data_IF_873932563191
#
_entry.id   IF_873932563191
#
_cell.length_a   1.000
_cell.length_b   1.000
_cell.length_c   1.000
_cell.angle_alpha   90.00
_cell.angle_beta   90.00
_cell.angle_gamma   90.00
#
_symmetry.space_group_name_H-M   'P 1'
#
loop_
_entity.id
_entity.type
_entity.pdbx_description
1 polymer ?
#
# COMPACT_ATOMS: atom_id res chain seq x y z
N UNK A 1 14.54 -66.56 0.86
CA UNK A 1 14.81 -65.23 0.35
C UNK A 1 14.43 -65.16 -1.02
N UNK A 2 13.00 -64.51 -1.09
CA UNK A 2 13.05 -63.00 -1.03
C UNK A 2 12.87 -62.61 -2.51
N UNK A 3 11.75 -61.83 -3.00
CA UNK A 3 10.97 -60.38 -2.29
C UNK A 3 9.70 -60.22 -2.33
N UNK A 4 9.19 -60.06 -1.68
CA UNK A 4 7.94 -59.41 -2.04
C UNK A 4 7.60 -58.00 -2.83
N UNK A 5 6.65 -57.90 -3.56
CA UNK A 5 6.38 -56.60 -4.12
C UNK A 5 6.08 -55.09 -3.34
N UNK A 6 6.80 -54.07 -2.97
CA UNK A 6 6.51 -53.09 -2.27
C UNK A 6 5.23 -52.96 -3.19
N UNK A 7 3.66 -52.82 -2.61
CA UNK A 7 2.80 -52.16 -3.57
C UNK A 7 2.69 -50.63 -2.72
N UNK A 8 3.34 -49.98 -3.55
CA UNK A 8 3.06 -48.81 -3.49
C UNK A 8 1.60 -48.11 -3.66
N UNK A 9 0.63 -47.48 -2.40
CA UNK A 9 -0.47 -47.74 -2.36
C UNK A 9 -1.17 -46.44 -3.03
N UNK A 10 -2.14 -46.57 -3.74
CA UNK A 10 -2.61 -45.49 -4.93
C UNK A 10 -3.15 -44.41 -3.69
N UNK A 11 -2.97 -44.35 -2.51
CA UNK A 11 -3.04 -43.03 -1.92
C UNK A 11 -1.88 -42.59 -1.97
N UNK A 12 -0.72 -42.49 -2.70
CA UNK A 12 0.04 -41.54 -2.51
C UNK A 12 0.24 -40.73 -3.57
N UNK A 13 -0.39 -40.82 -4.57
CA UNK A 13 -0.01 -40.52 -5.84
C UNK A 13 -1.31 -39.53 -6.27
N UNK A 14 -2.59 -40.13 -5.04
CA UNK A 14 -3.60 -39.25 -5.24
C UNK A 14 -3.70 -37.65 -4.48
N UNK A 15 -2.90 -38.24 -3.01
CA UNK A 15 -1.99 -37.11 -2.53
C UNK A 15 -1.23 -35.80 -3.19
N UNK A 16 -0.24 -36.69 -4.04
CA UNK A 16 0.63 -35.73 -4.99
C UNK A 16 0.03 -34.83 -5.77
N UNK A 17 -0.89 -35.72 -6.41
CA UNK A 17 -1.65 -34.55 -7.62
C UNK A 17 -2.78 -33.42 -6.42
N UNK A 18 -3.19 -33.58 -5.82
CA UNK A 18 -4.20 -32.92 -4.94
C UNK A 18 -2.90 -31.36 -4.31
N UNK A 19 -1.90 -32.07 -4.07
CA UNK A 19 -0.83 -31.11 -3.62
C UNK A 19 -0.09 -29.73 -4.48
N UNK A 20 -0.25 -30.91 -5.84
CA UNK A 20 0.41 -29.97 -6.85
C UNK A 20 -0.54 -29.07 -7.97
N UNK A 21 -2.15 -29.41 -7.67
CA UNK A 21 -3.19 -28.90 -7.87
C UNK A 21 -3.74 -27.57 -6.77
N UNK A 22 -3.59 -28.23 -5.63
CA UNK A 22 -3.71 -26.69 -4.35
C UNK A 22 -2.67 -26.34 -4.41
N UNK A 23 -1.21 -26.26 -5.44
CA UNK A 23 -0.03 -25.62 -4.91
C UNK A 23 -0.54 -24.39 -6.54
N UNK A 24 -0.57 -25.17 -7.39
CA UNK A 24 -1.14 -24.17 -8.87
C UNK A 24 -2.17 -23.05 -8.38
N UNK A 25 -3.61 -23.52 -8.14
CA UNK A 25 -4.76 -23.10 -7.45
C UNK A 25 -4.26 -21.68 -6.64
N UNK A 26 -3.43 -22.08 -5.48
CA UNK A 26 -3.09 -21.26 -4.23
C UNK A 26 -2.18 -19.91 -5.27
N UNK A 27 -1.37 -20.80 -6.04
CA UNK A 27 -0.65 -19.53 -6.95
C UNK A 27 -1.09 -18.60 -7.78
N UNK A 28 -2.37 -19.09 -8.84
CA UNK A 28 -3.17 -18.45 -9.41
C UNK A 28 -4.21 -17.56 -8.96
N UNK A 29 -4.23 -17.76 -6.86
CA UNK A 29 -4.49 -16.44 -6.91
C UNK A 29 -3.98 -15.39 -6.16
N UNK A 30 -2.43 -15.48 -6.55
CA UNK A 30 -1.42 -14.56 -5.59
C UNK A 30 -0.82 -13.65 -6.63
N UNK A 31 -1.63 -13.32 -7.61
CA UNK A 31 -1.21 -12.04 -8.12
C UNK A 31 -2.52 -10.82 -9.00
N UNK A 32 -2.77 -10.40 -7.97
CA UNK A 32 -3.57 -9.32 -8.67
C UNK A 32 -2.96 -8.01 -8.91
N UNK A 33 -3.27 -7.64 -9.67
CA UNK A 33 -2.62 -6.25 -10.11
C UNK A 33 -1.87 -5.22 -8.98
N UNK A 34 -0.86 -4.51 -8.72
CA UNK A 34 -0.83 -3.59 -8.05
C UNK A 34 -1.85 -2.12 -8.45
N UNK A 35 -2.21 -2.42 -9.82
CA UNK A 35 -2.47 -1.13 -10.17
C UNK A 35 -3.85 -1.44 -11.07
N UNK A 36 -5.26 -0.81 -10.60
CA UNK A 36 -5.90 -0.71 -11.37
C UNK A 36 -6.56 0.56 -12.60
N UNK A 37 -6.31 0.58 -14.12
CA UNK A 37 -6.75 1.63 -14.70
C UNK A 37 -8.46 1.91 -15.03
N UNK A 38 -8.60 3.18 -14.85
CA UNK A 38 -9.92 3.52 -15.25
C UNK A 38 -10.23 4.58 -16.03
N UNK A 39 -11.14 4.14 -16.86
CA UNK A 39 -11.53 6.10 -17.56
C UNK A 39 -11.62 6.57 -16.28
N UNK A 40 -11.11 8.05 -16.95
CA UNK A 40 -11.44 9.64 -15.69
C UNK A 40 -12.38 10.43 -17.26
N UNK A 41 -12.95 11.53 -16.59
CA UNK A 41 -14.12 12.30 -16.81
C UNK A 41 -13.26 13.11 -18.06
N UNK A 42 -12.11 13.45 -18.56
CA UNK A 42 -11.92 13.80 -19.12
C UNK A 42 -11.22 13.22 -21.10
N UNK A 43 -12.04 12.09 -20.80
CA UNK A 43 -11.04 11.02 -21.63
C UNK A 43 -9.26 10.72 -21.13
N UNK A 44 -9.12 10.83 -19.74
CA UNK A 44 -7.82 10.85 -19.28
C UNK A 44 -7.88 8.95 -18.63
N UNK A 45 -6.87 8.54 -18.31
CA UNK A 45 -6.94 7.29 -17.78
C UNK A 45 -6.29 7.35 -15.73
N UNK A 46 -7.11 7.18 -15.33
CA UNK A 46 -6.62 7.10 -13.71
C UNK A 46 -6.27 5.80 -12.90
N UNK A 47 -4.60 5.94 -13.03
CA UNK A 47 -4.21 4.79 -12.36
C UNK A 47 -4.12 4.68 -11.23
N UNK A 48 -4.58 3.90 -10.43
CA UNK A 48 -5.26 3.54 -9.09
C UNK A 48 -4.12 2.22 -8.41
N UNK A 49 -3.10 3.05 -7.59
CA UNK A 49 -2.74 1.77 -6.63
C UNK A 49 -3.48 1.43 -5.55
N UNK A 50 -3.66 -0.30 -5.29
CA UNK A 50 -4.54 -0.55 -4.54
C UNK A 50 -4.52 -0.08 -3.11
N UNK A 51 -5.21 -0.24 -2.35
CA UNK A 51 -4.62 -0.02 -0.71
C UNK A 51 -4.29 -0.90 -0.22
N UNK A 52 -2.71 -0.58 0.36
CA UNK A 52 -2.00 -1.46 1.09
C UNK A 52 -2.00 -0.83 2.83
N UNK A 53 -1.60 -1.87 3.56
CA UNK A 53 -2.00 -1.44 5.11
C UNK A 53 -0.52 -1.90 5.86
N UNK A 54 0.18 -1.17 6.17
CA UNK A 54 1.52 -1.24 7.43
C UNK A 54 1.01 -1.23 8.81
N UNK A 55 1.71 -2.55 8.96
CA UNK A 55 1.05 -2.67 10.47
C UNK A 55 2.22 -1.83 10.98
N UNK A 56 2.14 -1.52 12.42
CA UNK A 56 3.43 -0.86 13.24
C UNK A 56 2.87 -2.12 14.28
N UNK A 57 3.58 -2.52 15.05
CA UNK A 57 3.72 -3.32 16.36
C UNK A 57 4.21 -2.63 17.52
N UNK A 58 4.99 -1.57 16.96
CA UNK A 58 6.09 -0.79 18.21
C UNK A 58 5.65 0.83 17.99
N UNK A 59 4.77 0.80 17.52
CA UNK A 59 4.57 2.47 17.26
C UNK A 59 3.31 2.75 18.22
N UNK A 60 3.01 4.26 18.09
CA UNK A 60 2.01 5.17 18.78
C UNK A 60 0.93 4.68 17.60
N UNK A 61 1.12 4.38 16.46
CA UNK A 61 0.19 3.67 15.57
C UNK A 61 -0.31 2.77 15.46
N UNK A 62 -1.08 2.05 15.52
CA UNK A 62 -1.56 0.07 15.30
C UNK A 62 -1.40 0.04 13.78
N UNK A 63 -1.80 0.64 12.80
CA UNK A 63 -1.89 0.83 11.18
C UNK A 63 -1.95 1.80 10.81
N UNK A 64 -1.45 1.81 9.57
CA UNK A 64 -1.64 2.61 8.82
C UNK A 64 -1.94 1.85 7.32
N UNK A 65 -3.17 2.92 6.24
CA UNK A 65 -3.51 2.16 5.13
C UNK A 65 -3.33 3.61 4.12
N UNK A 66 -2.42 3.17 3.13
CA UNK A 66 -2.54 3.88 1.94
C UNK A 66 -2.75 3.32 0.90
N UNK A 67 -4.19 4.24 0.09
CA UNK A 67 -3.64 4.17 -1.57
C UNK A 67 -3.80 4.96 -2.23
N UNK A 68 -3.57 5.76 -3.80
CA UNK A 68 -2.79 6.47 -4.90
C UNK A 68 -4.00 6.46 -5.78
N UNK A 69 -4.41 7.75 -6.22
CA UNK A 69 -4.53 7.55 -7.54
C UNK A 69 -4.29 9.12 -8.68
N UNK A 70 -3.26 8.39 -9.40
CA UNK A 70 -2.47 9.23 -10.12
C UNK A 70 -3.58 9.33 -11.64
N UNK A 71 -3.12 10.42 -11.99
CA UNK A 71 -4.11 11.60 -12.99
C UNK A 71 -3.31 10.98 -14.37
N UNK A 72 -3.69 10.53 -15.09
CA UNK A 72 -2.75 10.21 -16.69
C UNK A 72 -3.59 10.62 -17.98
N UNK A 73 -2.48 10.72 -19.14
CA UNK A 73 -3.17 10.86 -20.57
C UNK A 73 -1.65 10.39 -21.24
N UNK A 74 -2.12 9.40 -22.53
CA UNK A 74 -1.01 9.06 -22.87
C UNK A 74 0.50 8.84 -22.19
N UNK A 75 0.47 7.77 -21.32
CA UNK A 75 1.53 7.91 -19.91
C UNK A 75 2.39 9.41 -19.40
N UNK A 76 1.60 10.51 -19.82
CA UNK A 76 1.92 11.56 -18.96
C UNK A 76 1.15 11.85 -17.77
N UNK A 77 1.70 12.73 -16.46
CA UNK A 77 0.64 12.97 -15.72
C UNK A 77 -0.01 14.40 -16.00
N UNK A 78 -1.30 14.44 -15.47
CA UNK A 78 -2.42 15.52 -16.25
C UNK A 78 -2.67 16.15 -14.90
N UNK A 79 -2.34 15.72 -13.61
CA UNK A 79 -2.61 16.52 -12.46
C UNK A 79 -1.67 16.04 -11.17
N UNK A 80 -2.17 16.32 -10.21
CA UNK A 80 -1.65 15.72 -8.97
C UNK A 80 -2.22 14.51 -8.46
N UNK A 81 -1.10 13.55 -8.21
CA UNK A 81 -1.73 12.66 -7.20
C UNK A 81 -2.62 12.76 -6.46
N UNK A 82 -3.33 12.28 -5.97
CA UNK A 82 -4.16 12.07 -4.58
C UNK A 82 -3.96 10.78 -4.14
N UNK A 83 -3.48 11.13 -2.75
CA UNK A 83 -3.17 10.32 -1.76
C UNK A 83 -4.37 9.90 -0.74
N UNK A 84 -4.74 9.12 -0.61
CA UNK A 84 -5.62 8.56 0.47
C UNK A 84 -4.94 7.90 1.37
N UNK A 85 -5.00 8.20 3.04
CA UNK A 85 -4.42 7.44 4.04
C UNK A 85 -5.45 7.29 5.05
N UNK A 86 -5.13 6.43 5.84
CA UNK A 86 -5.91 6.38 7.54
C UNK A 86 -4.48 5.96 8.35
N UNK A 87 -5.13 6.40 9.56
CA UNK A 87 -4.22 5.81 10.28
C UNK A 87 -4.90 5.17 11.75
N UNK A 88 -4.49 4.31 12.02
CA UNK A 88 -5.08 3.67 13.38
C UNK A 88 -4.33 3.93 14.74
N UNK A 89 -5.36 4.83 15.46
CA UNK A 89 -4.04 5.71 16.54
C UNK A 89 -5.31 5.27 17.74
N UNK A 90 -5.17 5.44 19.13
CA UNK A 90 -5.33 5.26 20.38
C UNK A 90 -6.59 6.09 20.56
N UNK A 91 -7.94 5.70 21.12
CA UNK A 91 -8.76 7.25 21.67
C UNK A 91 -7.92 8.44 22.49
N UNK A 92 -7.02 8.09 23.09
CA UNK A 92 -6.12 9.54 23.75
C UNK A 92 -5.47 10.01 22.64
N UNK A 93 -5.05 9.63 21.99
CA UNK A 93 -4.15 10.26 20.98
C UNK A 93 -4.55 10.98 19.42
N UNK A 94 -6.06 10.83 19.53
CA UNK A 94 -6.63 11.29 18.70
C UNK A 94 -6.29 13.01 17.92
N UNK A 95 -6.26 13.99 19.13
CA UNK A 95 -5.91 14.86 19.48
C UNK A 95 -4.77 15.04 18.35
N UNK A 96 -3.13 14.42 18.55
CA UNK A 96 -2.31 14.45 17.97
C UNK A 96 -2.53 13.96 16.68
N UNK A 97 -3.54 13.26 16.23
CA UNK A 97 -3.76 13.24 14.96
C UNK A 97 -5.02 14.14 14.07
N UNK A 98 -5.42 14.61 14.57
CA UNK A 98 -6.54 15.89 14.53
C UNK A 98 -5.11 16.19 12.50
N UNK A 99 -4.11 16.59 12.90
CA UNK A 99 -3.06 17.12 12.15
C UNK A 99 -1.98 15.70 11.60
N UNK A 100 -2.10 14.85 10.70
CA UNK A 100 -1.01 13.98 10.48
C UNK A 100 -0.70 14.92 8.88
N UNK A 101 0.26 14.05 8.56
CA UNK A 101 0.76 14.44 7.22
C UNK A 101 1.70 13.09 6.65
N UNK A 102 1.49 12.90 5.48
CA UNK A 102 2.18 11.92 4.92
C UNK A 102 3.60 12.49 4.16
N UNK A 103 4.69 12.27 4.09
CA UNK A 103 5.88 12.34 3.36
C UNK A 103 6.12 10.73 2.58
N UNK A 104 6.51 10.77 1.54
CA UNK A 104 7.35 9.86 1.34
C UNK A 104 9.23 9.94 0.85
N UNK A 105 9.25 9.44 1.38
CA UNK A 105 10.77 9.45 1.52
C UNK A 105 12.14 8.72 0.69
N UNK A 106 12.61 9.21 0.50
CA UNK A 106 13.81 8.24 -0.37
C UNK A 106 15.30 8.86 -0.40
N UNK A 107 15.75 8.83 0.54
CA UNK A 107 17.32 8.86 0.79
C UNK A 107 17.28 9.79 1.83
N UNK A 108 17.49 11.12 1.71
CA UNK A 108 17.34 12.62 2.33
C UNK A 108 16.66 13.21 2.23
N UNK A 109 15.48 13.02 0.64
CA UNK A 109 14.48 13.72 0.37
C UNK A 109 13.53 13.77 1.08
N UNK A 110 12.41 14.14 1.51
CA UNK A 110 11.29 14.19 2.04
C UNK A 110 10.16 15.02 1.02
N UNK A 111 9.16 14.09 0.57
CA UNK A 111 8.21 14.84 -0.46
C UNK A 111 7.05 14.63 0.35
N UNK A 112 6.33 15.70 0.41
CA UNK A 112 5.29 15.90 1.37
C UNK A 112 4.02 16.31 1.14
N UNK A 113 2.74 15.69 1.34
CA UNK A 113 1.63 15.82 0.73
C UNK A 113 0.74 16.64 1.62
N UNK A 114 0.85 17.59 0.38
CA UNK A 114 -0.70 18.80 1.22
C UNK A 114 -2.14 18.34 1.42
N UNK A 115 -2.42 18.39 2.81
CA UNK A 115 -3.69 17.94 4.07
C UNK A 115 -4.71 18.55 3.16
N UNK A 116 -6.23 17.62 2.95
CA UNK A 116 -7.10 17.68 3.08
C UNK A 116 -7.62 16.60 4.39
N UNK A 117 -8.00 16.46 5.59
CA UNK A 117 -8.41 15.93 6.64
C UNK A 117 -10.23 15.40 6.15
N UNK A 118 -10.39 14.27 6.79
CA UNK A 118 -11.69 13.92 7.16
C UNK A 118 -11.81 12.79 8.31
N UNK A 119 -11.93 13.25 9.20
CA UNK A 119 -11.89 12.38 10.61
C UNK A 119 -13.10 11.28 10.76
N UNK A 120 -12.90 10.33 11.08
CA UNK A 120 -14.41 9.50 11.17
C UNK A 120 -14.00 8.84 12.68
N UNK A 121 -14.74 8.85 13.46
CA UNK A 121 -15.01 7.96 14.99
C UNK A 121 -15.46 6.99 14.64
N UNK A 122 -14.41 6.20 15.53
CA UNK A 122 -14.50 4.49 15.60
C UNK A 122 -15.71 4.05 16.32
N UNK A 123 -16.31 2.82 15.79
CA UNK A 123 -17.59 2.03 16.42
C UNK A 123 -17.65 2.23 18.32
N UNK A 124 -18.49 2.19 18.79
CA UNK A 124 -18.65 1.78 20.31
C UNK A 124 -18.28 0.96 20.65
N UNK A 125 -17.46 0.69 21.26
CA UNK A 125 -16.61 -0.40 22.27
C UNK A 125 -15.05 -1.14 21.63
N UNK A 126 -14.45 -0.33 20.78
CA UNK A 126 -13.65 0.24 20.48
C UNK A 126 -12.78 1.08 21.08
N UNK A 127 -11.19 0.59 21.89
CA UNK A 127 -9.90 1.86 22.08
C UNK A 127 -9.74 2.36 21.20
N UNK A 128 -9.59 2.26 19.51
CA UNK A 128 -9.00 2.80 18.81
C UNK A 128 -9.63 4.07 17.90
N UNK A 129 -9.07 4.73 16.99
CA UNK A 129 -9.93 5.50 16.09
C UNK A 129 -9.12 5.32 14.64
N UNK A 130 -10.11 5.10 13.66
CA UNK A 130 -9.47 5.54 12.51
C UNK A 130 -9.36 6.65 11.55
N UNK A 131 -8.40 7.34 11.63
CA UNK A 131 -8.43 8.76 10.95
C UNK A 131 -8.26 8.73 9.39
N UNK A 132 -8.81 9.21 8.78
CA UNK A 132 -8.70 9.41 7.30
C UNK A 132 -8.42 10.64 6.92
N UNK A 133 -7.58 10.48 5.94
CA UNK A 133 -7.08 11.92 4.99
C UNK A 133 -6.88 11.71 3.66
N UNK A 134 -7.02 12.47 2.74
CA UNK A 134 -7.26 13.05 1.49
C UNK A 134 -5.42 14.24 1.21
N UNK A 135 -4.97 13.89 0.54
CA UNK A 135 -3.82 14.41 0.07
C UNK A 135 -3.38 15.26 -0.75
N UNK A 136 -2.86 15.84 -2.06
CA UNK A 136 -2.15 15.91 -3.02
C UNK A 136 -0.55 15.82 -2.74
N UNK A 137 -0.13 15.32 -3.98
CA UNK A 137 1.35 15.09 -4.14
C UNK A 137 1.60 15.92 -5.28
N UNK A 138 2.49 17.40 -4.67
CA UNK A 138 2.89 17.78 -6.04
C UNK A 138 3.21 16.92 -7.37
N UNK A 139 3.09 17.10 -8.54
CA UNK A 139 3.01 16.58 -10.04
C UNK A 139 4.89 16.36 -10.20
N UNK A 140 5.50 17.52 -9.71
CA UNK A 140 7.05 17.58 -9.73
C UNK A 140 7.55 16.56 -8.73
N UNK A 141 7.01 16.78 -7.55
CA UNK A 141 7.90 15.93 -6.62
C UNK A 141 7.39 14.33 -6.92
N UNK A 142 6.62 14.27 -7.46
CA UNK A 142 6.06 12.62 -7.68
C UNK A 142 6.30 12.26 -8.78
N UNK A 143 6.97 13.09 -9.92
CA UNK A 143 7.70 12.84 -10.69
C UNK A 143 9.43 12.43 -10.34
N UNK A 144 9.57 13.38 -9.39
CA UNK A 144 10.89 12.72 -8.96
C UNK A 144 11.42 12.17 -8.07
N UNK A 145 9.91 11.21 -7.76
CA UNK A 145 9.80 9.66 -6.73
C UNK A 145 9.94 8.98 -7.76
N UNK A 146 9.24 8.98 -8.40
CA UNK A 146 8.88 8.04 -9.89
C UNK A 146 10.59 8.06 -10.47
N UNK A 147 11.73 8.90 -10.67
CA UNK A 147 13.38 8.98 -10.82
C UNK A 147 14.36 8.37 -10.03
N UNK A 148 13.57 8.23 -8.39
CA UNK A 148 14.48 8.13 -7.96
C UNK A 148 14.12 6.56 -7.53
N UNK A 149 15.79 5.96 -7.42
CA UNK A 149 16.24 4.41 -7.39
C UNK A 149 16.59 4.05 -5.75
N UNK A 150 16.11 5.12 -4.64
CA UNK A 150 16.59 4.76 -3.37
C UNK A 150 14.91 4.17 -3.16
N UNK A 151 15.25 3.63 -2.20
CA UNK A 151 14.17 2.44 -1.46
C UNK A 151 13.12 3.82 -0.85
N UNK A 152 11.79 3.53 -0.67
CA UNK A 152 11.01 4.81 -0.09
C UNK A 152 10.37 3.77 0.55
N UNK A 153 10.25 5.05 2.00
CA UNK A 153 9.66 4.80 2.83
C UNK A 153 8.49 5.83 3.06
N UNK A 154 7.28 5.16 4.56
CA UNK A 154 6.81 6.26 4.77
C UNK A 154 6.98 6.95 5.86
N UNK A 155 6.86 8.65 5.86
CA UNK A 155 6.96 9.03 7.45
C UNK A 155 5.63 9.58 7.57
N UNK A 156 5.62 9.08 8.58
CA UNK A 156 3.76 10.33 9.36
C UNK A 156 4.51 11.25 10.34
N UNK A 157 4.14 12.54 10.07
CA UNK A 157 4.24 13.74 11.14
C UNK A 157 3.21 14.34 11.67
N UNK A 158 3.32 14.09 12.92
CA UNK A 158 1.78 14.25 13.54
C UNK A 158 2.38 16.22 14.24
N UNK A 159 1.04 16.41 14.86
CA UNK A 159 1.09 17.90 15.36
C UNK A 159 1.85 17.86 16.52
N UNK A 160 2.06 17.27 17.67
CA UNK A 160 2.68 16.89 18.75
C UNK A 160 4.41 16.95 18.40
N UNK A 161 4.57 17.00 17.10
CA UNK A 161 6.10 16.67 16.54
C UNK A 161 6.45 14.96 16.58
N UNK A 162 6.06 14.18 16.96
CA UNK A 162 6.06 13.22 16.85
C UNK A 162 6.06 12.96 15.33
N UNK A 163 7.35 12.23 15.03
CA UNK A 163 7.57 11.44 13.40
C UNK A 163 8.01 9.79 13.87
N UNK A 164 7.01 9.26 12.70
CA UNK A 164 7.23 7.96 13.01
C UNK A 164 7.56 7.37 11.14
N UNK A 165 8.67 6.82 11.02
CA UNK A 165 9.10 6.22 9.84
C UNK A 165 8.41 4.30 9.30
N UNK A 166 8.04 4.63 8.38
CA UNK A 166 7.26 3.09 8.20
C UNK A 166 8.18 2.43 7.12
N UNK A 167 9.01 1.65 7.16
CA UNK A 167 9.18 0.91 5.55
C UNK A 167 8.24 -0.21 5.20
N UNK A 168 8.22 -0.23 3.82
CA UNK A 168 7.29 -0.97 3.19
C UNK A 168 7.49 -1.57 2.06
N UNK A 169 7.99 -2.49 1.83
CA UNK A 169 8.55 -3.20 0.29
C UNK A 169 7.25 -2.83 -0.74
N UNK A 170 5.88 -3.33 0.24
CA UNK A 170 4.83 -2.84 -0.59
C UNK A 170 4.48 -1.82 -1.61
N UNK A 171 4.90 -0.74 -0.42
CA UNK A 171 5.15 0.88 -1.31
C UNK A 171 6.07 1.05 -2.96
N UNK A 172 7.54 0.11 -1.98
CA UNK A 172 8.55 0.06 -3.12
C UNK A 172 7.89 -0.56 -4.64
N UNK A 173 6.96 -1.99 -4.29
CA UNK A 173 6.87 -2.56 -5.26
C UNK A 173 5.50 -1.98 -6.36
N UNK A 174 4.61 -1.31 -5.51
CA UNK A 174 3.55 0.02 -6.16
C UNK A 174 4.33 1.05 -7.09
N UNK A 175 5.39 1.35 -6.39
CA UNK A 175 6.05 2.31 -7.38
C UNK A 175 6.92 2.21 -8.50
N UNK A 176 7.27 0.84 -8.36
CA UNK A 176 8.32 0.17 -9.50
C UNK A 176 7.12 0.01 -10.65
N UNK A 177 6.00 -0.37 -10.28
CA UNK A 177 4.88 -0.92 -10.92
C UNK A 177 4.72 0.82 -11.69
N UNK A 178 4.45 2.18 -11.11
CA UNK A 178 4.01 2.60 -11.66
C UNK A 178 5.09 3.71 -12.45
N UNK A 179 6.01 2.94 -12.66
CA UNK A 179 7.46 3.30 -13.16
C UNK A 179 7.22 2.80 -14.35
N UNK A 180 6.86 1.49 -14.28
CA UNK A 180 7.16 0.58 -15.82
C UNK A 180 5.82 1.56 -16.61
N UNK A 181 4.69 1.95 -15.96
CA UNK A 181 4.00 2.79 -17.08
C UNK A 181 4.28 4.34 -17.20
N UNK A 182 4.81 4.90 -16.47
CA UNK A 182 4.70 6.49 -16.75
C UNK A 182 6.29 6.64 -17.11
N UNK A 183 7.00 6.04 -17.09
CA UNK A 183 8.49 6.13 -17.68
C UNK A 183 8.77 4.98 -18.92
#
# INVERSE_FOLDING_TARGET
>A
MGNKPVKYGAGSAAIFICAVVFSFLTAACATVDPLYTTPGPDGSQLLFARPFSVACRRCAVSGVSLDMTVPTVDRSLTGNPVVNYSVTVPKSAVAAADTVSVQFVSGEAAYETMNRALIFRSLKGSSSVVVRYTSELGKDDFTALLHSRQLLQIRLAFSDGTEITLDSPELNRRFDSLRLLLL
#
